data_IF_324848618590
#
_entry.id   IF_324848618590
#
_cell.length_a   1.000
_cell.length_b   1.000
_cell.length_c   1.000
_cell.angle_alpha   90.00
_cell.angle_beta   90.00
_cell.angle_gamma   90.00
#
_symmetry.space_group_name_H-M   'P 1'
#
loop_
_entity.id
_entity.type
_entity.pdbx_description
1 polymer ?
#
# COMPACT_ATOMS: atom_id res chain seq x y z
N UNK A 1 -4.38 33.01 17.70
CA UNK A 1 -5.65 31.91 18.42
C UNK A 1 -4.63 31.28 17.08
N UNK A 2 -3.53 30.40 17.67
CA UNK A 2 -3.24 29.20 16.21
C UNK A 2 -3.95 28.43 16.26
N UNK A 3 -3.76 28.32 15.23
CA UNK A 3 -4.83 27.34 14.30
C UNK A 3 -3.68 26.12 14.32
N UNK A 4 -3.89 25.39 16.01
CA UNK A 4 -2.75 24.00 16.14
C UNK A 4 -3.87 23.05 15.99
N UNK A 5 -4.67 22.87 14.58
CA UNK A 5 -5.56 21.66 14.37
C UNK A 5 -5.80 21.48 12.90
N UNK A 6 -4.75 20.99 12.33
CA UNK A 6 -4.64 20.44 10.66
C UNK A 6 -3.07 19.77 10.53
N UNK A 7 -2.46 19.76 10.98
CA UNK A 7 -1.05 18.89 10.84
C UNK A 7 -1.42 16.97 10.80
N UNK A 8 -2.46 16.52 10.97
CA UNK A 8 -2.74 15.18 10.90
C UNK A 8 -2.93 14.94 9.50
N UNK A 9 -2.41 14.19 8.85
CA UNK A 9 -2.50 13.25 7.70
C UNK A 9 -4.08 13.19 7.60
N UNK A 10 -4.47 13.25 6.25
CA UNK A 10 -5.67 12.73 5.89
C UNK A 10 -5.87 10.93 6.29
N UNK A 11 -7.16 11.08 7.01
CA UNK A 11 -7.22 9.73 7.83
C UNK A 11 -7.25 8.58 6.56
N UNK A 12 -7.22 8.93 5.24
CA UNK A 12 -7.45 8.19 3.68
C UNK A 12 -5.68 7.73 3.95
N UNK A 13 -5.02 8.62 4.00
CA UNK A 13 -3.31 8.77 3.59
C UNK A 13 -2.51 7.60 5.39
N UNK A 14 -3.48 7.91 6.21
CA UNK A 14 -2.92 6.84 7.32
C UNK A 14 -3.25 5.44 6.85
N UNK A 15 -4.98 5.25 6.34
CA UNK A 15 -5.86 4.00 6.26
C UNK A 15 -4.61 2.99 5.05
N UNK A 16 -4.36 4.08 3.83
CA UNK A 16 -3.17 3.55 2.60
C UNK A 16 -2.23 3.20 3.25
N UNK A 17 -1.34 3.69 4.27
CA UNK A 17 -0.14 3.61 4.81
C UNK A 17 0.04 2.26 5.77
N UNK A 18 -1.07 1.85 6.56
CA UNK A 18 -1.74 0.52 6.86
C UNK A 18 -1.59 -0.54 6.39
N UNK A 19 -2.69 -0.05 4.87
CA UNK A 19 -3.13 -1.30 4.24
C UNK A 19 -1.96 -1.47 2.99
N UNK A 20 -0.91 -0.43 2.65
CA UNK A 20 0.90 -0.77 2.28
C UNK A 20 1.45 -1.70 3.12
N UNK A 21 1.51 -1.41 4.46
CA UNK A 21 2.36 -2.35 5.37
C UNK A 21 1.77 -3.62 5.54
N UNK A 22 0.73 -4.05 5.60
CA UNK A 22 -0.10 -5.34 5.25
C UNK A 22 0.34 -5.61 4.14
N UNK A 23 0.16 -5.11 3.04
CA UNK A 23 0.63 -5.57 1.72
C UNK A 23 1.99 -5.86 1.63
N UNK A 24 2.54 -5.52 1.94
CA UNK A 24 4.38 -5.50 1.95
C UNK A 24 4.47 -6.63 2.83
N UNK A 25 3.79 -6.82 4.35
CA UNK A 25 4.80 -8.07 4.75
C UNK A 25 3.60 -9.73 4.50
N UNK A 26 2.51 -9.22 3.47
CA UNK A 26 2.11 -10.64 3.37
C UNK A 26 2.94 -10.97 1.79
N UNK A 27 3.48 -9.79 1.05
CA UNK A 27 3.56 -10.18 -0.24
C UNK A 27 5.69 -10.52 0.11
N UNK A 28 6.20 -10.11 1.46
CA UNK A 28 7.34 -10.47 2.32
C UNK A 28 7.10 -12.09 2.54
N UNK A 29 5.98 -12.60 3.47
CA UNK A 29 5.74 -13.80 3.95
C UNK A 29 5.47 -15.10 2.77
N UNK A 30 5.03 -14.51 1.94
CA UNK A 30 4.51 -15.33 0.54
C UNK A 30 6.24 -15.73 -0.36
N UNK A 31 7.00 -14.57 -0.28
CA UNK A 31 7.78 -14.63 -0.91
C UNK A 31 8.39 -13.49 -2.50
N UNK A 32 7.20 -13.18 -2.49
CA UNK A 32 6.65 -12.28 -4.03
C UNK A 32 7.85 -10.53 -3.62
N UNK A 33 8.12 -10.60 -2.31
CA UNK A 33 9.00 -9.00 -2.15
C UNK A 33 10.33 -9.83 -1.57
N UNK A 34 11.30 -9.35 -2.02
CA UNK A 34 12.72 -9.80 -1.23
C UNK A 34 13.80 -8.12 -1.13
N UNK A 35 14.11 -7.99 0.08
CA UNK A 35 14.89 -7.23 0.28
C UNK A 35 16.45 -7.11 -0.64
N UNK A 36 17.05 -6.27 -0.84
CA UNK A 36 16.40 -4.39 -0.76
C UNK A 36 14.93 -4.60 -1.61
N UNK A 37 13.77 -4.17 -1.63
CA UNK A 37 12.46 -3.41 -2.14
C UNK A 37 12.44 -2.01 -1.76
N UNK A 38 12.01 -1.62 -2.81
CA UNK A 38 12.12 0.00 -3.04
C UNK A 38 10.26 0.24 -3.83
N UNK A 39 9.90 1.21 -2.61
CA UNK A 39 8.55 1.52 -3.25
C UNK A 39 8.96 2.93 -4.01
N UNK A 40 9.04 2.85 -5.16
CA UNK A 40 8.93 3.59 -6.03
C UNK A 40 7.63 4.57 -6.49
N UNK A 41 7.58 5.68 -6.99
CA UNK A 41 6.35 6.44 -7.20
C UNK A 41 5.55 5.33 -8.13
N UNK A 42 6.25 5.07 -8.90
CA UNK A 42 4.72 3.99 -10.33
C UNK A 42 3.99 3.11 -8.96
N UNK A 43 5.11 2.30 -8.09
CA UNK A 43 4.46 1.05 -7.30
C UNK A 43 3.62 1.86 -6.39
N UNK A 44 3.74 2.89 -6.29
CA UNK A 44 2.79 3.62 -4.92
C UNK A 44 1.55 4.02 -5.23
N UNK A 45 1.78 5.06 -6.94
CA UNK A 45 0.21 4.60 -7.52
C UNK A 45 -0.35 3.53 -7.61
N UNK A 46 0.47 2.64 -8.59
CA UNK A 46 -0.27 1.34 -8.50
C UNK A 46 -1.51 1.19 -7.36
N UNK A 47 -0.15 0.98 -6.09
CA UNK A 47 -1.11 0.27 -4.97
C UNK A 47 -2.29 1.74 -3.95
N UNK A 48 -2.03 2.39 -4.27
CA UNK A 48 -3.14 3.79 -4.34
C UNK A 48 -3.91 3.60 -5.10
N UNK A 49 -3.94 2.97 -6.14
CA UNK A 49 -5.15 1.94 -7.36
C UNK A 49 -5.67 0.68 -6.42
N UNK A 50 -5.37 0.16 -6.05
CA UNK A 50 -5.81 -0.97 -5.77
C UNK A 50 -6.43 -0.74 -4.38
N UNK A 51 -6.02 0.02 -3.59
CA UNK A 51 -6.83 0.34 -2.21
C UNK A 51 -7.72 1.74 -2.68
N UNK A 52 -7.61 2.49 -3.83
CA UNK A 52 -9.33 3.15 -4.07
C UNK A 52 -10.00 2.43 -4.67
N UNK A 53 -9.89 1.03 -5.16
CA UNK A 53 -10.67 0.27 -5.81
C UNK A 53 -11.34 -0.61 -4.60
N UNK A 54 -10.75 -0.79 -3.43
CA UNK A 54 -11.34 -1.44 -2.12
C UNK A 54 -10.58 -2.82 -2.23
N UNK A 55 -9.59 -3.17 -2.71
CA UNK A 55 -9.31 -4.68 -2.51
C UNK A 55 -8.22 -4.93 -1.25
N UNK A 56 -8.17 -5.55 -1.18
CA UNK A 56 -7.48 -5.97 0.37
C UNK A 56 -6.27 -6.18 0.04
N UNK A 57 -5.33 -6.19 1.22
CA UNK A 57 -3.70 -5.78 0.96
C UNK A 57 -3.53 -7.42 0.08
N UNK A 58 -3.73 -8.34 0.60
CA UNK A 58 -3.96 -9.94 -0.09
C UNK A 58 -4.24 -9.75 -1.54
N UNK A 59 -5.39 -9.38 -1.80
CA UNK A 59 -5.39 -9.14 -3.52
C UNK A 59 -4.81 -8.30 -4.22
N UNK A 60 -4.33 -6.96 -3.47
CA UNK A 60 -3.28 -6.28 -4.33
C UNK A 60 -2.44 -6.66 -4.18
N UNK A 61 -1.53 -7.61 -3.69
CA UNK A 61 -0.33 -8.13 -3.48
C UNK A 61 -0.25 -9.32 -4.62
N UNK A 62 -1.84 -10.43 -4.97
CA UNK A 62 -1.50 -11.41 -6.30
C UNK A 62 -2.23 -10.17 -7.00
N UNK A 63 -2.79 -9.24 -7.65
CA UNK A 63 -3.14 -8.62 -8.57
C UNK A 63 -1.65 -7.97 -9.05
N UNK A 64 -0.79 -7.64 -7.98
CA UNK A 64 0.49 -6.99 -8.22
C UNK A 64 1.51 -7.98 -9.12
N UNK A 65 1.88 -8.74 -8.31
CA UNK A 65 2.84 -10.59 -8.20
C UNK A 65 2.33 -11.11 -9.12
N UNK A 66 0.65 -11.39 -8.89
CA UNK A 66 -0.08 -13.13 -9.96
C UNK A 66 0.05 -12.66 -11.02
N UNK A 67 0.94 -13.30 -11.99
CA UNK A 67 0.74 -13.26 -13.40
C UNK A 67 -0.68 -14.21 -14.04
N UNK A 68 -1.47 -13.13 -14.35
CA UNK A 68 -2.85 -13.64 -14.95
C UNK A 68 -1.37 -15.34 -16.17
N UNK A 69 -2.39 -16.59 -16.08
CA UNK A 69 -1.92 -17.42 -16.35
C UNK A 69 -2.74 -17.93 -17.33
#
# INVERSE_FOLDING_TARGET
MIDDASNALPQDVIDLRAWISDWYDHAFKVGFVRPPFTLDEAIADRLEGYFKAGLTPVEGAIAFFGTVH
#
